data_IF_705577160167
#
_entry.id   IF_705577160167
#
_cell.length_a   1.000
_cell.length_b   1.000
_cell.length_c   1.000
_cell.angle_alpha   90.00
_cell.angle_beta   90.00
_cell.angle_gamma   90.00
#
_symmetry.space_group_name_H-M   'P 1'
#
loop_
_entity.id
_entity.type
_entity.pdbx_description
1 polymer ?
#
# COMPACT_ATOMS: atom_id res chain seq x y z
N UNK A 1 -41.20 5.79 17.45
CA UNK A 1 -39.92 5.96 16.53
C UNK A 1 -39.40 4.93 15.93
N UNK A 2 -39.50 3.36 16.15
CA UNK A 2 -38.85 2.23 15.53
C UNK A 2 -40.06 2.09 14.82
N UNK A 3 -41.41 2.14 15.13
CA UNK A 3 -42.46 1.51 14.14
C UNK A 3 -42.13 2.17 12.42
N UNK A 4 -42.37 3.80 12.54
CA UNK A 4 -42.45 4.54 11.21
C UNK A 4 -41.39 4.04 9.95
N UNK A 5 -39.79 3.97 10.71
CA UNK A 5 -38.68 3.70 10.04
C UNK A 5 -38.89 2.55 9.56
N UNK A 6 -39.17 1.31 10.30
CA UNK A 6 -39.66 0.11 10.62
C UNK A 6 -40.29 -0.37 9.10
N UNK A 7 -41.70 0.48 8.95
CA UNK A 7 -42.50 1.20 7.71
C UNK A 7 -41.91 1.26 6.24
N UNK A 8 -41.50 2.57 6.73
CA UNK A 8 -40.43 2.99 5.44
C UNK A 8 -39.35 2.18 5.21
N UNK A 9 -38.79 1.16 5.46
CA UNK A 9 -37.66 0.72 5.28
C UNK A 9 -38.38 -1.23 4.57
N UNK A 10 -39.97 -1.31 5.20
CA UNK A 10 -40.65 -2.19 4.47
C UNK A 10 -41.55 -1.96 3.10
N UNK A 11 -41.90 -0.74 2.84
CA UNK A 11 -42.55 0.36 1.73
C UNK A 11 -41.11 0.46 0.89
N UNK A 12 -40.21 0.54 1.41
CA UNK A 12 -38.24 0.29 0.18
C UNK A 12 -38.54 -1.04 -0.47
N UNK A 13 -38.35 -1.99 0.37
CA UNK A 13 -38.29 -3.08 0.17
C UNK A 13 -39.31 -3.61 -0.80
N UNK A 14 -40.78 -2.90 -0.65
CA UNK A 14 -41.66 -3.68 -1.47
C UNK A 14 -41.60 -2.88 -2.65
N UNK A 15 -40.56 -1.27 -3.04
CA UNK A 15 -40.85 -0.43 -4.48
C UNK A 15 -41.42 0.59 -3.99
N UNK A 16 -42.02 0.53 -3.22
CA UNK A 16 -42.99 1.62 -2.75
C UNK A 16 -42.48 3.02 -2.47
N UNK A 17 -41.39 3.33 -3.58
CA UNK A 17 -40.88 4.70 -2.98
C UNK A 17 -41.21 5.35 -2.53
N UNK A 18 -41.83 6.03 -3.00
CA UNK A 18 -42.37 7.76 -2.80
C UNK A 18 -42.81 7.77 -1.05
N UNK A 19 -43.73 6.56 -0.76
CA UNK A 19 -44.15 6.19 0.31
C UNK A 19 -43.01 6.07 1.67
N UNK A 20 -42.41 5.37 1.14
CA UNK A 20 -41.16 4.93 2.05
C UNK A 20 -40.09 6.58 2.22
N UNK A 21 -40.25 7.45 1.91
CA UNK A 21 -39.92 8.95 1.53
C UNK A 21 -40.55 9.44 2.20
N UNK A 22 -42.00 9.73 2.45
CA UNK A 22 -42.59 10.35 3.15
C UNK A 22 -42.63 9.88 4.33
N UNK A 23 -42.59 8.50 5.24
CA UNK A 23 -43.06 7.75 5.94
C UNK A 23 -41.22 8.17 6.91
N UNK A 24 -40.44 8.40 6.64
CA UNK A 24 -38.75 8.39 6.91
C UNK A 24 -38.86 9.83 7.39
N UNK A 25 -39.67 10.98 6.33
CA UNK A 25 -39.75 12.59 6.60
C UNK A 25 -40.24 12.69 7.55
N UNK A 26 -41.77 11.94 8.34
CA UNK A 26 -42.47 12.07 9.46
C UNK A 26 -41.62 11.45 10.58
N UNK A 27 -40.96 10.28 10.26
CA UNK A 27 -40.32 9.90 11.33
C UNK A 27 -39.22 10.68 11.89
N UNK A 28 -38.26 11.77 10.76
CA UNK A 28 -37.27 12.40 11.51
C UNK A 28 -37.81 13.44 12.04
N UNK A 29 -39.11 13.57 11.57
CA UNK A 29 -39.64 15.60 11.84
C UNK A 29 -40.02 14.90 13.74
N UNK A 30 -40.43 13.55 13.60
CA UNK A 30 -40.94 12.92 14.90
C UNK A 30 -39.46 13.22 15.85
N UNK A 31 -38.42 13.11 15.29
CA UNK A 31 -37.08 12.42 16.38
C UNK A 31 -36.53 14.04 16.64
N UNK A 32 -37.04 15.09 16.14
CA UNK A 32 -36.73 16.58 16.13
C UNK A 32 -37.18 16.78 17.01
N UNK A 33 -38.47 16.35 17.29
CA UNK A 33 -39.15 16.91 18.26
C UNK A 33 -39.18 16.71 19.56
N UNK A 34 -38.56 14.90 19.74
CA UNK A 34 -38.56 14.38 20.71
C UNK A 34 -37.26 14.52 21.54
N UNK A 35 -36.44 14.96 20.63
CA UNK A 35 -35.01 15.01 21.34
C UNK A 35 -34.38 16.66 21.51
N UNK A 36 -35.14 17.76 21.52
CA UNK A 36 -34.85 18.83 22.33
C UNK A 36 -33.50 19.56 20.94
N UNK A 37 -34.04 19.05 19.61
CA UNK A 37 -32.95 19.28 18.83
C UNK A 37 -32.01 18.28 18.37
N UNK A 38 -31.83 17.67 19.76
CA UNK A 38 -30.21 16.66 19.31
C UNK A 38 -30.29 15.65 18.35
N UNK A 39 -30.89 15.66 17.03
CA UNK A 39 -31.42 14.75 16.07
C UNK A 39 -30.07 13.72 15.52
N UNK A 40 -29.27 13.31 16.42
CA UNK A 40 -28.47 12.05 16.33
C UNK A 40 -29.28 10.51 16.13
N UNK A 41 -30.38 10.20 15.56
CA UNK A 41 -30.74 9.04 15.44
C UNK A 41 -31.28 8.19 14.37
N UNK A 42 -31.85 6.95 14.47
CA UNK A 42 -31.69 6.58 13.26
C UNK A 42 -32.73 6.75 12.00
N UNK A 43 -33.90 8.03 12.54
CA UNK A 43 -34.30 8.37 11.34
C UNK A 43 -33.82 9.27 10.78
N UNK A 44 -32.50 9.83 10.79
CA UNK A 44 -31.70 10.88 10.33
C UNK A 44 -31.09 10.06 9.75
N UNK A 45 -30.45 8.71 9.96
CA UNK A 45 -29.74 8.28 9.23
C UNK A 45 -30.12 7.06 8.04
N UNK A 46 -31.35 7.18 7.93
CA UNK A 46 -32.17 6.35 7.19
C UNK A 46 -32.91 7.69 6.12
N UNK A 47 -32.86 8.37 6.86
CA UNK A 47 -33.22 9.73 5.64
C UNK A 47 -32.58 10.05 5.29
N UNK A 48 -30.94 10.03 5.27
CA UNK A 48 -29.50 10.04 4.41
C UNK A 48 -29.67 9.48 3.08
N UNK A 49 -29.58 8.02 3.78
CA UNK A 49 -29.52 6.73 2.97
C UNK A 49 -30.69 6.49 1.71
N UNK A 50 -31.69 7.08 2.29
CA UNK A 50 -32.85 7.50 1.18
C UNK A 50 -32.96 8.02 0.32
N UNK A 51 -32.49 9.82 0.48
CA UNK A 51 -32.19 10.50 -0.47
C UNK A 51 -30.73 10.18 -0.93
N UNK A 52 -29.81 10.01 -0.39
CA UNK A 52 -28.58 9.60 -1.49
C UNK A 52 -28.98 8.76 -2.36
N UNK A 53 -30.04 7.87 -2.12
CA UNK A 53 -30.52 6.85 -2.85
C UNK A 53 -31.12 7.13 -4.43
N UNK A 54 -31.80 8.18 -4.27
CA UNK A 54 -32.63 9.11 -5.24
C UNK A 54 -31.97 10.05 -5.84
N UNK A 55 -30.21 10.24 -5.31
CA UNK A 55 -29.72 11.20 -5.64
C UNK A 55 -30.06 12.88 -5.53
N UNK A 56 -30.27 12.91 -4.34
CA UNK A 56 -30.80 14.31 -3.81
C UNK A 56 -29.94 14.40 -2.70
N UNK A 57 -28.50 14.68 -3.56
CA UNK A 57 -26.87 14.60 -2.73
C UNK A 57 -27.43 16.31 -1.71
N UNK A 58 -28.42 17.69 -2.64
CA UNK A 58 -28.05 18.76 -1.65
C UNK A 58 -28.95 18.39 -0.32
N UNK A 59 -30.14 17.72 -0.48
CA UNK A 59 -30.76 17.05 0.76
C UNK A 59 -29.91 16.48 1.75
N UNK A 60 -29.31 15.17 1.39
CA UNK A 60 -28.41 14.65 2.20
C UNK A 60 -27.02 15.99 2.69
N UNK A 61 -26.62 16.50 1.95
CA UNK A 61 -25.35 17.58 2.63
C UNK A 61 -26.00 18.30 3.47
N UNK A 62 -27.20 19.64 3.24
CA UNK A 62 -28.14 20.24 4.24
C UNK A 62 -28.26 19.44 5.49
N UNK A 63 -28.72 17.66 5.57
CA UNK A 63 -29.15 17.14 6.56
C UNK A 63 -27.59 16.57 7.16
N UNK A 64 -26.46 16.45 6.70
CA UNK A 64 -25.42 16.54 7.37
C UNK A 64 -24.62 18.00 8.07
N UNK A 65 -25.16 18.85 7.65
CA UNK A 65 -24.65 20.09 8.30
C UNK A 65 -25.74 20.88 9.33
N UNK A 66 -27.29 20.29 9.26
CA UNK A 66 -28.07 20.83 9.89
C UNK A 66 -27.66 19.76 11.01
N UNK A 67 -27.77 18.64 11.42
CA UNK A 67 -27.81 17.68 12.81
C UNK A 67 -26.99 17.84 13.48
N UNK A 68 -26.74 18.02 14.81
CA UNK A 68 -25.51 17.43 15.59
C UNK A 68 -24.70 16.13 15.26
N UNK A 69 -23.39 16.82 15.06
CA UNK A 69 -22.49 15.98 14.02
C UNK A 69 -23.19 14.32 14.02
N UNK A 70 -23.65 13.63 13.46
CA UNK A 70 -23.85 12.53 13.18
C UNK A 70 -22.49 11.25 14.26
N UNK A 71 -23.29 10.53 14.88
CA UNK A 71 -21.60 10.18 15.88
C UNK A 71 -20.61 9.46 14.54
N UNK A 72 -19.66 9.37 15.05
CA UNK A 72 -18.17 9.19 13.91
C UNK A 72 -18.63 7.58 13.17
N UNK A 73 -19.35 7.04 14.16
CA UNK A 73 -19.61 5.88 13.67
C UNK A 73 -20.58 5.55 12.45
N UNK A 74 -21.68 6.35 12.65
CA UNK A 74 -22.48 6.38 11.72
C UNK A 74 -22.11 6.51 10.24
N UNK A 75 -23.13 5.06 9.72
CA UNK A 75 -22.94 5.47 7.99
C UNK A 75 -23.19 6.56 7.27
N UNK A 76 -24.09 7.30 7.94
CA UNK A 76 -24.64 8.53 7.05
C UNK A 76 -23.02 9.60 6.76
N UNK A 77 -22.02 9.62 7.46
CA UNK A 77 -21.08 10.48 7.21
C UNK A 77 -21.13 9.79 5.94
N UNK A 78 -20.96 9.18 5.81
CA UNK A 78 -20.07 8.23 4.25
C UNK A 78 -21.21 9.31 2.92
N UNK A 79 -22.42 8.86 2.85
CA UNK A 79 -23.20 9.39 2.74
C UNK A 79 -23.66 10.94 2.25
N UNK A 80 -23.26 11.51 3.12
CA UNK A 80 -22.96 13.03 3.29
C UNK A 80 -21.51 13.32 2.88
N UNK A 81 -20.58 12.52 3.10
CA UNK A 81 -19.15 12.64 2.41
C UNK A 81 -19.37 12.50 0.56
N UNK A 82 -19.80 11.39 0.31
CA UNK A 82 -20.00 11.24 -0.95
C UNK A 82 -21.04 12.37 -2.20
N UNK A 83 -21.92 12.90 -1.20
CA UNK A 83 -23.54 13.69 -1.69
C UNK A 83 -22.61 14.92 -2.32
N UNK A 84 -21.78 15.69 -0.82
CA UNK A 84 -20.83 16.79 -0.85
C UNK A 84 -19.84 16.42 -2.31
N UNK A 85 -19.10 15.38 -2.22
CA UNK A 85 -18.36 15.03 -3.48
C UNK A 85 -19.17 15.13 -4.82
N UNK A 86 -20.13 14.47 -4.84
CA UNK A 86 -21.08 14.42 -6.46
C UNK A 86 -21.33 15.91 -6.58
N UNK A 87 -21.10 16.85 -5.33
CA UNK A 87 -22.03 18.56 -5.73
C UNK A 87 -20.60 18.96 -6.13
N UNK A 88 -19.94 18.17 -6.23
CA UNK A 88 -18.14 18.96 -6.85
C UNK A 88 -17.42 19.63 -5.46
N UNK A 89 -18.08 19.50 -4.14
CA UNK A 89 -17.53 20.29 -2.95
C UNK A 89 -16.52 19.52 -2.45
N UNK A 90 -15.81 18.89 -3.11
CA UNK A 90 -14.97 18.21 -2.65
C UNK A 90 -14.05 18.25 -1.16
N UNK A 91 -13.54 19.59 -0.98
CA UNK A 91 -13.02 19.90 0.44
C UNK A 91 -13.98 19.80 1.68
N UNK A 92 -15.44 19.83 1.49
CA UNK A 92 -16.08 20.17 2.78
C UNK A 92 -16.16 17.96 2.86
N UNK A 93 -16.58 17.27 1.37
CA UNK A 93 -16.29 15.90 1.74
C UNK A 93 -15.33 15.47 2.34
N UNK A 94 -14.09 15.68 2.36
CA UNK A 94 -13.04 15.45 3.13
C UNK A 94 -12.65 15.96 4.74
N UNK A 95 -13.59 17.18 4.76
CA UNK A 95 -13.31 17.47 6.13
C UNK A 95 -14.54 17.18 6.98
N UNK A 96 -15.96 16.36 5.97
CA UNK A 96 -17.28 15.47 6.46
C UNK A 96 -16.29 14.22 7.52
N UNK A 97 -15.57 13.12 6.20
CA UNK A 97 -14.20 12.19 6.61
C UNK A 97 -13.80 12.42 7.90
N UNK A 98 -12.81 12.87 7.78
CA UNK A 98 -11.73 13.45 8.51
C UNK A 98 -11.89 12.96 10.17
N UNK A 99 -12.44 12.98 10.57
CA UNK A 99 -12.81 12.44 12.07
C UNK A 99 -12.98 11.47 12.31
N UNK A 100 -13.50 10.50 11.17
CA UNK A 100 -13.82 8.79 11.57
C UNK A 100 -12.62 8.13 10.67
N UNK A 101 -11.64 8.98 9.53
CA UNK A 101 -10.66 8.00 9.66
C UNK A 101 -9.39 8.68 10.46
N UNK A 102 -9.50 9.58 11.31
CA UNK A 102 -8.43 9.36 13.21
C UNK A 102 -8.97 8.55 13.98
N UNK A 103 -9.95 8.46 13.98
CA UNK A 103 -10.42 7.11 15.05
C UNK A 103 -10.51 5.61 14.69
N UNK A 104 -10.97 5.56 13.26
CA UNK A 104 -11.16 4.13 13.21
C UNK A 104 -10.60 3.44 12.13
N UNK A 105 -9.82 4.11 11.64
CA UNK A 105 -8.79 3.70 10.10
C UNK A 105 -9.52 2.76 9.63
N UNK A 106 -10.10 2.86 9.12
CA UNK A 106 -11.05 1.77 8.43
C UNK A 106 -10.70 1.77 6.51
N UNK A 107 -10.13 0.83 6.30
CA UNK A 107 -10.08 1.25 4.56
C UNK A 107 -10.57 1.47 3.66
N UNK A 108 -12.24 1.54 4.00
CA UNK A 108 -13.31 2.04 2.45
C UNK A 108 -13.15 3.47 3.05
N UNK A 109 -12.92 4.27 4.42
CA UNK A 109 -13.02 5.40 4.34
C UNK A 109 -11.79 6.10 3.78
N UNK A 110 -10.70 5.24 3.59
CA UNK A 110 -9.20 5.53 3.24
C UNK A 110 -9.34 5.68 1.51
N UNK A 111 -10.05 5.00 1.03
CA UNK A 111 -10.44 4.59 -0.09
C UNK A 111 -11.27 5.94 -0.89
N UNK A 112 -12.72 6.26 0.03
CA UNK A 112 -13.11 7.21 -0.27
C UNK A 112 -12.23 8.37 -0.24
N UNK A 113 -11.58 8.86 0.60
CA UNK A 113 -10.58 9.70 1.27
C UNK A 113 -9.48 9.85 -0.62
N UNK A 114 -9.24 9.16 -0.84
CA UNK A 114 -8.66 9.07 -1.99
C UNK A 114 -9.17 9.29 -3.42
N UNK A 115 -10.46 9.14 -3.53
CA UNK A 115 -11.59 9.57 -4.60
C UNK A 115 -11.91 10.55 -4.49
N UNK A 116 -11.76 11.61 -3.19
CA UNK A 116 -11.89 12.68 -3.20
C UNK A 116 -11.15 13.87 -3.28
N UNK A 117 -9.79 13.61 -2.71
CA UNK A 117 -7.99 13.67 -2.99
C UNK A 117 -8.15 13.83 -4.26
N UNK A 118 -8.13 12.98 -5.12
CA UNK A 118 -8.53 12.75 -6.64
C UNK A 118 -8.73 13.16 -7.84
N UNK A 119 -9.88 13.39 -7.30
CA UNK A 119 -10.66 14.67 -8.16
C UNK A 119 -10.42 16.17 -7.47
N UNK A 120 -10.38 16.40 -6.17
CA UNK A 120 -9.36 17.72 -5.87
C UNK A 120 -8.24 18.27 -6.79
N UNK A 121 -7.84 16.97 -7.12
CA UNK A 121 -6.24 17.43 -8.34
C UNK A 121 -4.77 17.27 -6.99
N UNK A 122 -5.47 16.23 -5.91
CA UNK A 122 -4.10 15.91 -4.75
C UNK A 122 -3.74 14.57 -4.66
N UNK A 123 -2.81 14.79 -5.79
CA UNK A 123 -2.06 13.11 -6.12
C UNK A 123 -1.28 12.77 -5.16
N UNK A 124 -0.67 13.23 -4.40
CA UNK A 124 0.77 12.91 -3.09
C UNK A 124 -0.32 11.88 -2.26
N UNK A 125 -1.48 12.79 -1.41
CA UNK A 125 -2.08 12.76 -0.72
C UNK A 125 -3.38 11.06 -1.14
N UNK A 126 -3.64 11.18 -2.63
CA UNK A 126 -4.59 10.38 -3.06
C UNK A 126 -3.60 8.96 -3.00
N UNK A 127 -2.59 9.02 -3.39
CA UNK A 127 -1.87 7.94 -3.25
C UNK A 127 -1.41 7.70 -1.95
N UNK A 128 -1.37 8.63 -1.51
CA UNK A 128 -0.94 7.82 0.60
C UNK A 128 -2.11 7.41 1.05
N UNK A 129 -3.46 7.56 0.77
CA UNK A 129 -4.73 7.24 1.39
C UNK A 129 -4.81 5.94 0.78
N UNK A 130 -4.24 5.76 -0.89
CA UNK A 130 -4.86 4.34 -2.17
C UNK A 130 -3.83 3.49 -0.91
N UNK A 131 -2.74 3.72 -0.55
CA UNK A 131 -1.73 2.67 0.12
C UNK A 131 -2.40 2.03 1.28
N UNK A 132 -3.17 3.00 2.04
CA UNK A 132 -3.64 2.08 3.36
C UNK A 132 -4.86 1.23 3.31
N UNK A 133 -5.87 1.87 1.86
CA UNK A 133 -6.91 0.83 1.36
C UNK A 133 -6.37 -0.07 0.48
N UNK A 134 -5.00 -0.28 0.27
CA UNK A 134 -4.90 -1.69 -1.13
C UNK A 134 -5.10 -3.03 -0.36
N UNK A 135 -3.98 -2.91 0.42
CA UNK A 135 -3.62 -4.35 1.51
C UNK A 135 -4.91 -4.85 1.70
N UNK A 136 -6.72 -3.84 2.16
CA UNK A 136 -7.60 -4.51 2.47
C UNK A 136 -8.90 -4.81 1.54
N UNK A 137 -8.41 -3.86 0.77
CA UNK A 137 -9.46 -3.91 -0.42
C UNK A 137 -9.77 -4.78 -1.91
N UNK A 138 -9.13 -6.08 -1.39
CA UNK A 138 -8.92 -6.90 -2.44
C UNK A 138 -10.19 -7.02 -3.01
N UNK A 139 -10.87 -7.01 -2.95
CA UNK A 139 -12.36 -7.89 -3.60
C UNK A 139 -12.70 -5.86 -4.88
N UNK A 140 -12.33 -5.02 -4.12
CA UNK A 140 -12.49 -3.74 -5.34
C UNK A 140 -11.28 -2.75 -5.56
N UNK A 141 -10.24 -3.75 -6.05
CA UNK A 141 -9.50 -3.56 -6.86
C UNK A 141 -9.73 -3.01 -8.67
N UNK A 142 -10.59 -3.84 -8.72
CA UNK A 142 -10.68 -3.48 -10.21
C UNK A 142 -11.98 -2.18 -10.17
N UNK A 143 -12.67 -2.12 -9.10
CA UNK A 143 -13.48 -0.34 -8.97
C UNK A 143 -12.33 0.28 -9.36
N UNK A 144 -11.07 0.37 -8.36
CA UNK A 144 -9.78 1.01 -8.41
C UNK A 144 -9.61 1.32 -9.92
N UNK A 145 -9.26 0.46 -11.04
CA UNK A 145 -8.96 1.04 -12.25
C UNK A 145 -10.04 1.79 -13.35
N UNK A 146 -11.20 1.34 -12.74
CA UNK A 146 -12.18 1.72 -13.53
C UNK A 146 -12.88 2.91 -12.72
N UNK A 147 -12.92 2.93 -11.48
CA UNK A 147 -13.76 4.24 -10.93
C UNK A 147 -13.58 5.68 -11.17
N UNK A 148 -14.23 6.73 -11.60
CA UNK A 148 -14.38 7.65 -12.62
C UNK A 148 -14.20 8.36 -11.44
N UNK A 149 -13.67 8.71 -10.23
CA UNK A 149 -13.04 9.61 -9.33
C UNK A 149 -11.95 9.72 -8.81
N UNK A 150 -11.42 8.12 -9.53
CA UNK A 150 -9.65 7.81 -9.47
C UNK A 150 -8.97 7.66 -11.26
N UNK A 151 -10.29 8.05 -11.85
CA UNK A 151 -9.89 8.47 -13.50
C UNK A 151 -9.06 9.79 -13.47
N UNK A 152 -8.98 10.65 -13.04
CA UNK A 152 -8.02 11.72 -12.91
C UNK A 152 -6.80 11.91 -12.31
N UNK A 153 -6.63 10.43 -11.33
CA UNK A 153 -5.20 10.21 -11.01
C UNK A 153 -4.26 9.79 -11.57
N UNK A 154 -4.98 8.88 -12.79
CA UNK A 154 -3.90 8.07 -13.23
C UNK A 154 -3.34 9.08 -14.52
N UNK A 155 -3.70 10.52 -15.37
CA UNK A 155 -2.84 10.49 -16.29
C UNK A 155 -2.00 12.24 -15.16
N UNK A 156 -2.57 12.65 -14.22
CA UNK A 156 -1.46 13.32 -13.24
C UNK A 156 -0.63 12.38 -13.07
N UNK A 157 -0.49 11.05 -13.00
CA UNK A 157 0.71 10.45 -12.48
C UNK A 157 1.65 10.08 -13.45
N UNK A 158 0.81 10.11 -14.87
CA UNK A 158 1.62 9.70 -15.84
C UNK A 158 2.15 11.44 -16.47
N UNK A 159 1.65 12.42 -15.91
CA UNK A 159 2.43 13.78 -15.83
C UNK A 159 3.47 14.15 -15.33
N UNK A 160 4.19 13.45 -14.04
CA UNK A 160 4.94 13.18 -13.12
C UNK A 160 4.41 14.60 -11.92
N UNK A 161 3.09 14.52 -12.18
CA UNK A 161 2.87 15.65 -10.81
C UNK A 161 2.64 15.06 -9.35
N UNK A 162 3.96 14.56 -9.11
CA UNK A 162 4.05 13.96 -7.42
C UNK A 162 5.48 14.31 -7.48
N UNK A 163 5.19 14.48 -5.65
CA UNK A 163 6.37 14.28 -5.03
C UNK A 163 7.58 13.03 -5.21
N UNK A 164 8.89 13.68 -4.83
CA UNK A 164 9.66 12.33 -4.34
C UNK A 164 8.99 11.45 -3.34
N UNK A 165 8.27 11.26 -2.82
CA UNK A 165 7.63 10.71 -1.30
C UNK A 165 6.74 9.62 -2.01
N UNK A 166 5.82 10.74 -2.66
CA UNK A 166 5.15 9.47 -3.87
C UNK A 166 5.42 8.85 -4.68
N UNK A 167 6.60 9.33 -5.48
CA UNK A 167 7.73 8.31 -6.10
C UNK A 167 8.03 7.08 -5.35
N UNK A 168 8.20 6.88 -4.24
CA UNK A 168 8.57 5.60 -3.41
C UNK A 168 7.04 5.11 -3.05
N UNK A 169 6.00 5.85 -2.68
CA UNK A 169 5.14 4.80 -2.63
C UNK A 169 4.54 4.22 -3.71
N UNK A 170 4.88 4.30 -5.07
CA UNK A 170 4.10 4.03 -6.11
C UNK A 170 4.76 2.95 -6.99
N UNK A 171 6.40 2.62 -6.09
CA UNK A 171 6.87 0.92 -6.17
C UNK A 171 7.25 0.73 -4.98
N UNK A 172 5.89 0.53 -4.27
CA UNK A 172 5.41 -0.62 -2.80
C UNK A 172 4.82 -1.65 -3.51
N UNK A 173 4.75 -3.01 -3.32
CA UNK A 173 4.48 -3.85 -3.68
C UNK A 173 2.75 -4.13 -3.77
N UNK A 174 2.20 -3.33 -3.06
CA UNK A 174 0.72 -3.50 -3.00
C UNK A 174 -0.21 -2.42 -4.60
N UNK A 175 1.02 -1.60 -5.00
CA UNK A 175 0.58 -1.10 -6.44
C UNK A 175 0.93 -2.26 -7.46
N UNK A 176 2.07 -2.79 -6.79
CA UNK A 176 2.73 -4.52 -8.24
C UNK A 176 0.85 -4.99 -7.66
N UNK A 177 0.56 -5.66 -6.82
CA UNK A 177 -0.53 -6.50 -6.37
C UNK A 177 -1.85 -5.57 -7.54
N UNK A 178 -2.45 -4.30 -7.39
CA UNK A 178 -3.38 -3.99 -7.78
C UNK A 178 -3.17 -3.70 -9.68
N UNK A 179 -1.69 -4.14 -9.91
CA UNK A 179 -1.40 -3.74 -11.83
C UNK A 179 -1.74 -5.22 -12.12
N UNK A 180 -1.26 -6.64 -11.27
CA UNK A 180 -1.44 -7.67 -11.62
C UNK A 180 -2.33 -8.46 -12.04
N UNK A 181 -3.51 -7.59 -11.00
CA UNK A 181 -5.04 -8.01 -10.97
C UNK A 181 -5.67 -7.88 -11.86
N UNK A 182 -5.74 -9.00 -13.34
CA UNK A 182 -7.08 -8.51 -14.16
C UNK A 182 -8.38 -9.50 -14.00
N UNK A 183 -9.40 -8.89 -14.21
CA UNK A 183 -10.81 -9.81 -14.33
C UNK A 183 -10.96 -10.58 -14.90
N UNK A 184 -10.99 -11.89 -14.62
CA UNK A 184 -11.80 -12.76 -14.80
C UNK A 184 -13.29 -12.21 -15.73
N UNK A 185 -13.77 -12.54 -16.94
CA UNK A 185 -14.92 -11.94 -17.65
C UNK A 185 -15.84 -12.53 -16.30
N UNK A 186 -16.37 -11.26 -16.25
CA UNK A 186 -17.39 -11.13 -15.08
C UNK A 186 -19.04 -11.04 -15.59
N UNK A 187 -19.87 -11.58 -14.89
CA UNK A 187 -20.89 -11.28 -14.86
C UNK A 187 -21.31 -10.17 -14.18
N UNK A 188 -20.92 -9.05 -13.32
CA UNK A 188 -21.60 -8.46 -13.26
C UNK A 188 -20.65 -6.77 -13.32
N UNK A 189 -21.06 -5.69 -13.60
CA UNK A 189 -19.52 -4.60 -13.43
C UNK A 189 -21.07 -3.52 -12.86
N UNK A 190 -19.99 -3.21 -11.74
CA UNK A 190 -20.38 -2.12 -10.63
C UNK A 190 -19.86 -1.27 -11.76
N UNK A 191 -20.41 0.46 -11.61
CA UNK A 191 -19.82 1.22 -11.63
C UNK A 191 -20.34 2.48 -11.66
N UNK A 192 -19.91 3.47 -10.61
CA UNK A 192 -20.08 4.51 -10.37
C UNK A 192 -21.31 5.69 -10.82
N UNK A 193 -21.50 6.77 -10.16
CA UNK A 193 -22.71 7.60 -11.42
C UNK A 193 -21.46 8.25 -12.18
N UNK A 194 -20.47 9.15 -11.78
CA UNK A 194 -19.49 9.46 -13.02
C UNK A 194 -19.52 8.65 -14.28
N UNK A 195 -18.98 7.78 -14.02
CA UNK A 195 -18.63 5.88 -14.99
C UNK A 195 -20.35 5.73 -15.84
N UNK A 196 -21.06 5.68 -14.97
CA UNK A 196 -22.62 5.80 -15.88
C UNK A 196 -22.83 6.98 -16.49
N UNK A 197 -22.37 8.27 -16.22
CA UNK A 197 -22.87 9.37 -17.50
C UNK A 197 -21.85 9.07 -18.50
N UNK A 198 -20.38 8.90 -18.00
CA UNK A 198 -19.77 8.80 -19.10
C UNK A 198 -19.74 7.64 -20.39
N UNK A 199 -20.75 6.31 -19.76
CA UNK A 199 -21.33 5.65 -20.81
C UNK A 199 -21.74 6.04 -21.79
N UNK A 200 -21.68 5.35 -23.31
CA UNK A 200 -22.10 5.67 -24.44
C UNK A 200 -23.73 5.20 -23.88
N UNK A 201 -24.81 6.26 -25.02
CA UNK A 201 -25.83 6.35 -24.64
C UNK A 201 -26.74 4.70 -24.59
N UNK A 202 -26.02 4.26 -25.34
CA UNK A 202 -26.89 2.32 -25.60
C UNK A 202 -26.35 1.50 -24.96
N UNK A 203 -25.73 1.61 -24.41
CA UNK A 203 -25.44 0.81 -22.97
C UNK A 203 -25.67 0.54 -21.52
N UNK A 204 -26.21 2.00 -21.54
CA UNK A 204 -26.75 2.67 -20.19
C UNK A 204 -28.37 1.99 -19.83
N UNK A 205 -29.22 1.06 -20.62
CA UNK A 205 -30.06 0.57 -20.51
C UNK A 205 -29.50 -1.44 -20.10
N UNK A 206 -28.49 -1.86 -20.34
CA UNK A 206 -28.01 -2.68 -19.71
C UNK A 206 -27.60 -2.49 -18.21
N UNK A 207 -28.01 -1.11 -17.32
CA UNK A 207 -27.83 -1.03 -15.96
C UNK A 207 -28.97 -1.07 -15.21
N UNK A 208 -29.12 -1.29 -13.50
CA UNK A 208 -29.64 -0.73 -12.61
C UNK A 208 -29.11 0.21 -12.02
N UNK A 209 -30.06 0.52 -11.36
CA UNK A 209 -29.27 1.45 -10.47
C UNK A 209 -29.85 0.97 -9.09
N UNK A 210 -28.53 0.57 -8.34
CA UNK A 210 -28.48 0.06 -6.71
C UNK A 210 -28.23 1.10 -6.17
N UNK A 211 -29.43 2.01 -5.69
CA UNK A 211 -29.56 2.38 -4.43
C UNK A 211 -28.71 2.60 -3.29
N UNK A 212 -28.36 1.55 -2.79
CA UNK A 212 -28.00 1.11 -1.30
C UNK A 212 -26.25 1.00 -1.41
N UNK A 213 -25.80 1.47 -2.89
CA UNK A 213 -24.46 1.50 -3.07
C UNK A 213 -24.00 2.96 -3.70
N UNK A 214 -25.07 3.72 -3.89
CA UNK A 214 -24.40 4.75 -4.67
C UNK A 214 -24.01 4.52 -6.05
N UNK A 215 -24.49 3.28 -6.70
CA UNK A 215 -24.03 2.67 -8.22
C UNK A 215 -25.11 2.24 -9.03
N UNK A 216 -24.63 1.84 -9.99
CA UNK A 216 -25.20 1.75 -10.83
C UNK A 216 -24.33 0.49 -10.92
N UNK A 217 -25.43 -0.98 -11.25
CA UNK A 217 -25.27 -2.77 -12.05
C UNK A 217 -25.70 -2.92 -13.10
N UNK A 218 -24.73 -3.57 -14.32
CA UNK A 218 -25.05 -4.42 -15.06
C UNK A 218 -26.25 -5.30 -14.42
N UNK A 219 -27.20 -5.42 -15.54
CA UNK A 219 -28.36 -6.59 -15.10
C UNK A 219 -28.47 -8.10 -16.19
N UNK A 220 -27.92 -8.92 -15.18
CA UNK A 220 -27.47 -9.93 -15.98
C UNK A 220 -28.66 -10.53 -17.14
N UNK A 221 -29.88 -10.56 -17.00
CA UNK A 221 -31.00 -10.98 -17.65
C UNK A 221 -30.82 -9.85 -19.14
N UNK A 222 -30.46 -8.42 -18.90
CA UNK A 222 -30.29 -7.97 -20.10
C UNK A 222 -29.04 -7.80 -20.86
N UNK A 223 -27.95 -8.23 -20.39
CA UNK A 223 -26.62 -8.67 -20.52
C UNK A 223 -27.04 -10.03 -21.61
N UNK A 224 -27.90 -11.15 -20.98
CA UNK A 224 -27.90 -12.13 -22.11
C UNK A 224 -29.27 -12.11 -23.06
N UNK A 225 -30.27 -10.97 -22.99
CA UNK A 225 -31.27 -10.71 -24.10
C UNK A 225 -30.48 -9.75 -25.04
N UNK A 226 -29.17 -8.79 -25.08
CA UNK A 226 -28.86 -8.61 -25.55
C UNK A 226 -27.21 -8.34 -25.88
N UNK A 227 -26.97 -9.63 -26.18
CA UNK A 227 -25.17 -10.15 -26.26
C UNK A 227 -24.37 -9.02 -26.92
N UNK A 228 -24.50 -8.36 -28.20
CA UNK A 228 -23.95 -7.56 -28.52
C UNK A 228 -23.67 -6.28 -27.82
N UNK A 229 -24.50 -5.71 -26.92
CA UNK A 229 -24.55 -4.78 -26.10
C UNK A 229 -23.33 -5.38 -24.80
N UNK A 230 -23.65 -6.44 -24.09
CA UNK A 230 -22.50 -7.07 -23.87
C UNK A 230 -21.39 -7.25 -23.63
N UNK A 231 -20.83 -7.47 -24.79
CA UNK A 231 -19.76 -7.54 -25.49
C UNK A 231 -18.96 -6.19 -25.59
N UNK A 232 -19.99 -5.33 -26.28
CA UNK A 232 -19.41 -3.78 -26.35
C UNK A 232 -19.36 -3.49 -25.19
N UNK A 233 -20.02 -3.61 -23.91
CA UNK A 233 -19.81 -3.15 -22.55
C UNK A 233 -18.81 -3.27 -22.13
N UNK A 234 -18.53 -4.69 -22.37
CA UNK A 234 -16.70 -5.48 -21.87
C UNK A 234 -15.27 -5.08 -22.32
N UNK A 235 -16.04 -4.75 -23.82
CA UNK A 235 -14.58 -4.32 -24.49
C UNK A 235 -14.68 -2.60 -23.79
N UNK A 236 -15.83 -1.98 -23.81
CA UNK A 236 -15.59 -0.29 -23.11
C UNK A 236 -15.05 -0.44 -21.65
N UNK A 237 -15.03 -1.24 -20.98
CA UNK A 237 -14.68 -1.35 -19.90
C UNK A 237 -13.39 -2.26 -19.40
N UNK A 238 -13.00 -2.68 -20.57
CA UNK A 238 -11.19 -2.93 -20.66
C UNK A 238 -10.86 -1.80 -21.51
N UNK A 239 -11.04 -1.46 -22.21
CA UNK A 239 -10.05 -0.54 -22.88
C UNK A 239 -10.18 0.80 -21.94
N UNK A 240 -11.21 1.56 -21.01
CA UNK A 240 -11.02 2.50 -19.60
C UNK A 240 -9.56 1.60 -18.80
N UNK A 241 -10.20 0.49 -18.66
CA UNK A 241 -9.21 0.11 -17.50
C UNK A 241 -7.54 -0.11 -17.95
N UNK A 242 -7.45 -0.65 -19.09
CA UNK A 242 -6.21 -0.22 -20.18
C UNK A 242 -5.73 1.27 -20.16
N UNK A 243 -6.60 2.18 -20.52
CA UNK A 243 -5.89 3.55 -20.49
C UNK A 243 -5.53 3.64 -19.06
N UNK A 244 -6.14 3.70 -17.66
CA UNK A 244 -5.80 4.02 -16.66
C UNK A 244 -4.58 3.18 -16.22
N UNK A 245 -4.55 2.01 -16.64
CA UNK A 245 -3.16 1.22 -16.53
C UNK A 245 -1.99 1.39 -16.99
N UNK A 246 -2.38 2.16 -18.59
CA UNK A 246 -1.14 2.54 -19.18
C UNK A 246 -0.61 3.97 -18.48
N UNK A 247 -1.69 4.82 -18.41
CA UNK A 247 -0.94 5.79 -17.41
C UNK A 247 -0.39 5.51 -16.28
N UNK A 248 -0.76 5.01 -15.46
CA UNK A 248 -0.44 4.65 -13.65
C UNK A 248 0.96 3.96 -14.79
N UNK A 249 1.49 2.98 -15.97
CA UNK A 249 2.74 2.57 -16.20
C UNK A 249 3.39 3.36 -15.71
N UNK A 250 3.30 4.46 -17.01
CA UNK A 250 4.08 5.54 -17.42
C UNK A 250 4.25 6.53 -16.08
N UNK A 251 3.07 6.58 -15.46
CA UNK A 251 3.80 7.57 -13.45
C UNK A 251 4.66 6.42 -13.18
N UNK A 252 4.56 5.03 -12.95
CA UNK A 252 5.59 4.25 -12.33
C UNK A 252 6.82 4.28 -12.92
N UNK A 253 6.94 4.91 -14.29
CA UNK A 253 8.18 4.51 -15.08
C UNK A 253 9.19 6.03 -14.48
N UNK A 254 8.16 7.38 -14.76
CA UNK A 254 8.37 8.26 -13.97
C UNK A 254 9.03 8.12 -12.51
N UNK A 255 8.41 7.66 -11.82
CA UNK A 255 8.25 7.59 -10.26
C UNK A 255 10.05 6.88 -10.14
N UNK A 256 9.93 5.70 -10.95
CA UNK A 256 11.15 5.13 -11.19
C UNK A 256 12.67 5.60 -10.75
N UNK A 257 12.34 6.24 -12.11
CA UNK A 257 13.45 7.53 -12.24
C UNK A 257 13.79 8.70 -11.42
N UNK A 258 12.54 9.09 -11.02
CA UNK A 258 12.69 9.92 -9.95
C UNK A 258 13.22 9.45 -8.66
N UNK A 259 13.16 7.83 -8.37
CA UNK A 259 13.81 7.50 -7.10
C UNK A 259 15.32 6.79 -7.50
N UNK A 260 15.53 6.77 -8.73
CA UNK A 260 17.07 6.71 -9.32
C UNK A 260 17.72 7.74 -9.40
N UNK A 261 17.27 8.85 -9.89
CA UNK A 261 18.18 10.33 -9.60
C UNK A 261 18.49 10.60 -8.17
N UNK A 262 17.52 9.93 -7.45
CA UNK A 262 17.65 10.59 -5.43
C UNK A 262 18.91 9.70 -4.74
N UNK A 263 19.38 8.22 -5.69
CA UNK A 263 20.04 7.30 -5.14
C UNK A 263 21.55 7.79 -4.36
N UNK A 264 22.26 8.83 -5.41
CA UNK A 264 23.57 8.97 -4.86
C UNK A 264 23.02 10.50 -3.61
N UNK A 265 21.89 10.69 -3.06
CA UNK A 265 21.92 11.64 -2.46
C UNK A 265 21.49 10.66 -1.15
N UNK A 266 20.63 9.48 -1.02
CA UNK A 266 20.52 9.00 -0.05
C UNK A 266 21.87 8.03 0.22
N UNK A 267 23.07 7.30 -0.80
CA UNK A 267 23.93 7.19 -0.54
C UNK A 267 25.03 7.63 0.31
N UNK A 268 25.13 9.42 -0.12
CA UNK A 268 26.13 10.29 0.40
C UNK A 268 25.03 10.52 2.17
N UNK A 269 24.03 10.93 2.69
CA UNK A 269 23.07 11.09 3.57
C UNK A 269 23.65 9.87 4.73
N UNK A 270 23.78 8.36 4.28
CA UNK A 270 23.64 6.97 4.84
C UNK A 270 25.29 7.09 4.82
N UNK A 271 26.32 7.21 4.49
CA UNK A 271 27.93 7.71 4.63
C UNK A 271 27.80 8.97 5.68
N UNK A 272 27.49 10.11 6.03
CA UNK A 272 27.64 11.15 6.43
C UNK A 272 27.01 10.11 7.77
N UNK A 273 26.26 9.37 8.14
CA UNK A 273 25.80 8.56 8.96
C UNK A 273 26.56 7.31 9.92
N UNK A 274 27.43 7.52 8.55
CA UNK A 274 28.45 5.88 8.93
C UNK A 274 27.83 4.60 9.03
N UNK A 275 26.36 4.66 7.98
CA UNK A 275 25.63 3.62 7.66
C UNK A 275 25.74 3.09 6.64
N UNK A 276 26.96 1.88 6.76
CA UNK A 276 27.18 1.50 5.42
C UNK A 276 26.52 0.25 5.09
N UNK A 277 25.87 0.09 5.53
CA UNK A 277 24.37 -1.25 5.41
C UNK A 277 23.36 -0.26 4.48
N UNK A 278 23.12 1.09 4.92
CA UNK A 278 22.03 2.09 4.13
C UNK A 278 22.60 2.12 2.69
N UNK A 279 23.99 2.75 2.63
CA UNK A 279 25.03 3.03 1.92
C UNK A 279 24.90 1.98 0.50
N UNK A 280 25.31 0.91 0.98
CA UNK A 280 25.24 -0.15 0.17
C UNK A 280 24.50 -0.69 -0.49
N UNK A 281 23.21 -0.41 -0.16
CA UNK A 281 21.59 -0.91 -0.15
C UNK A 281 21.38 0.16 -1.58
N UNK A 282 21.35 1.67 -0.91
CA UNK A 282 21.28 2.11 -2.21
C UNK A 282 22.12 2.04 -3.33
N UNK A 283 23.35 1.83 -3.28
CA UNK A 283 24.27 1.63 -4.39
C UNK A 283 23.27 0.26 -5.23
N UNK A 284 23.91 -0.77 -4.45
CA UNK A 284 22.79 -2.40 -5.28
C UNK A 284 21.88 -1.70 -5.90
N UNK A 285 21.00 -1.14 -5.24
CA UNK A 285 19.40 -0.69 -5.42
C UNK A 285 19.27 -0.04 -6.73
N UNK A 286 20.37 0.77 -6.81
CA UNK A 286 20.60 2.03 -8.07
C UNK A 286 21.18 0.77 -9.26
N UNK A 287 22.26 0.16 -8.71
CA UNK A 287 22.88 -1.04 -10.22
C UNK A 287 22.15 -1.91 -10.70
N UNK A 288 21.07 -2.54 -9.65
CA UNK A 288 20.12 -3.43 -10.29
C UNK A 288 19.05 -3.04 -11.39
N UNK A 289 18.63 -1.70 -11.29
CA UNK A 289 17.45 -1.02 -11.77
C UNK A 289 18.34 0.01 -13.08
N UNK A 290 19.28 0.34 -13.30
CA UNK A 290 20.60 1.09 -14.76
C UNK A 290 22.15 0.63 -13.99
N UNK A 291 22.77 0.16 -14.42
CA UNK A 291 24.02 -0.41 -13.70
C UNK A 291 24.50 0.79 -14.48
N UNK A 292 24.38 1.54 -15.57
CA UNK A 292 25.34 2.51 -16.14
C UNK A 292 25.49 3.94 -15.38
N UNK A 293 24.38 3.87 -14.26
CA UNK A 293 24.62 5.28 -13.53
C UNK A 293 25.78 5.13 -11.99
N UNK A 294 26.16 3.85 -12.48
CA UNK A 294 27.41 3.63 -11.36
C UNK A 294 28.47 4.69 -11.18
N UNK A 295 28.66 5.67 -12.17
CA UNK A 295 29.41 6.63 -12.30
C UNK A 295 29.28 8.20 -11.30
N UNK A 296 27.72 8.15 -10.82
CA UNK A 296 27.29 9.03 -10.50
C UNK A 296 27.27 8.86 -8.77
N UNK A 297 28.02 7.69 -8.61
CA UNK A 297 28.60 7.82 -6.56
C UNK A 297 29.86 8.21 -6.44
N UNK A 298 30.84 8.24 -8.04
CA UNK A 298 32.15 8.58 -8.10
C UNK A 298 32.26 9.83 -7.03
N UNK A 299 31.05 10.77 -7.06
CA UNK A 299 31.45 12.16 -6.29
C UNK A 299 30.75 12.25 -4.76
N UNK A 300 30.92 10.82 -3.88
CA UNK A 300 30.91 10.52 -2.78
C UNK A 300 32.21 10.53 -1.95
N UNK A 301 33.00 11.26 -1.29
CA UNK A 301 34.28 10.96 -0.96
C UNK A 301 34.21 10.09 -0.04
N UNK A 302 35.15 8.63 0.01
CA UNK A 302 35.43 7.85 0.83
C UNK A 302 34.59 6.57 0.37
N UNK A 303 33.78 6.46 -0.45
CA UNK A 303 33.14 5.32 -0.86
C UNK A 303 33.39 4.80 -2.18
N UNK A 304 34.35 4.97 -2.67
CA UNK A 304 35.29 4.56 -3.96
C UNK A 304 35.62 3.00 -3.69
N UNK A 305 36.44 2.58 -2.49
CA UNK A 305 36.23 1.21 -2.57
C UNK A 305 35.17 0.19 -2.77
N UNK A 306 33.68 0.79 -2.24
CA UNK A 306 32.44 0.16 -2.76
C UNK A 306 32.15 0.31 -4.25
N UNK A 307 32.30 1.52 -4.51
CA UNK A 307 31.89 1.44 -6.14
C UNK A 307 33.01 1.05 -7.16
N UNK A 308 34.29 0.53 -6.13
CA UNK A 308 35.41 0.12 -7.62
C UNK A 308 34.92 -1.37 -7.74
N UNK A 309 34.73 -1.78 -6.63
CA UNK A 309 33.75 -3.64 -5.80
C UNK A 309 32.62 -3.70 -6.89
N UNK A 310 31.85 -2.63 -7.12
CA UNK A 310 30.50 -2.83 -7.60
C UNK A 310 30.58 -3.05 -9.28
N UNK A 311 31.49 -1.96 -9.51
CA UNK A 311 32.27 -1.85 -10.65
C UNK A 311 33.30 -3.41 -11.49
N UNK A 312 33.45 -4.11 -10.67
CA UNK A 312 34.40 -5.28 -11.08
C UNK A 312 33.17 -6.46 -10.98
N UNK A 313 31.65 -6.21 -9.60
CA UNK A 313 31.30 -7.41 -10.07
C UNK A 313 30.29 -7.01 -11.91
N UNK A 314 30.15 -5.59 -11.88
CA UNK A 314 29.32 -5.43 -12.89
C UNK A 314 30.03 -5.95 -14.45
N UNK A 315 31.63 -5.88 -14.39
CA UNK A 315 31.98 -6.05 -15.07
C UNK A 315 32.74 -7.21 -15.81
N UNK A 316 32.57 -8.31 -14.31
CA UNK A 316 31.94 -9.97 -14.36
C UNK A 316 31.19 -10.59 -14.87
N UNK A 317 29.32 -9.59 -14.51
CA UNK A 317 27.99 -10.01 -15.34
C UNK A 317 27.61 -8.89 -15.16
N UNK A 318 27.17 -8.07 -16.34
CA UNK A 318 26.34 -7.04 -16.51
C UNK A 318 24.91 -7.55 -15.50
N UNK A 319 24.11 -8.62 -15.43
CA UNK A 319 22.99 -8.83 -14.90
C UNK A 319 23.49 -9.21 -13.42
N UNK A 320 24.39 -8.93 -12.63
CA UNK A 320 24.84 -9.15 -11.35
C UNK A 320 23.70 -9.07 -10.21
N UNK A 321 23.58 -8.15 -10.23
CA UNK A 321 22.71 -7.51 -9.03
C UNK A 321 21.44 -7.53 -9.70
N UNK A 322 20.74 -7.94 -11.33
CA UNK A 322 19.60 -8.31 -11.29
C UNK A 322 19.38 -9.84 -10.49
N UNK A 323 20.38 -11.09 -10.85
CA UNK A 323 20.29 -12.26 -10.56
C UNK A 323 20.20 -12.33 -9.28
N UNK A 324 20.87 -11.53 -8.37
CA UNK A 324 21.23 -11.52 -6.84
C UNK A 324 19.52 -11.33 -6.54
N UNK A 325 18.66 -10.27 -6.95
CA UNK A 325 17.16 -9.97 -6.97
C UNK A 325 16.28 -10.88 -6.89
N UNK A 326 16.70 -11.50 -8.38
CA UNK A 326 15.62 -12.80 -8.93
C UNK A 326 15.96 -14.15 -7.68
N UNK A 327 17.31 -14.23 -7.47
CA UNK A 327 17.32 -14.99 -6.69
C UNK A 327 16.28 -15.15 -5.26
N UNK A 328 16.20 -13.65 -4.80
CA UNK A 328 15.72 -13.15 -3.63
C UNK A 328 14.25 -14.04 -3.63
N UNK A 329 13.49 -13.02 -5.00
CA UNK A 329 12.42 -13.41 -5.06
C UNK A 329 11.50 -14.93 -5.79
N UNK A 330 12.64 -15.41 -6.24
CA UNK A 330 12.10 -17.57 -6.76
C UNK A 330 12.26 -17.45 -5.09
N UNK A 331 13.06 -17.46 -4.60
CA UNK A 331 13.72 -17.97 -2.98
C UNK A 331 11.87 -18.32 -2.48
N UNK A 332 10.85 -17.66 -2.53
CA UNK A 332 9.84 -17.46 -1.88
C UNK A 332 9.10 -18.84 -2.19
N UNK A 333 9.36 -19.46 -3.11
CA UNK A 333 9.07 -20.60 -3.60
C UNK A 333 9.51 -21.74 -4.06
N UNK A 334 10.83 -21.57 -4.47
CA UNK A 334 12.03 -22.76 -4.88
C UNK A 334 13.39 -22.64 -4.80
N UNK A 335 13.90 -22.68 -3.73
CA UNK A 335 14.98 -23.06 -3.31
C UNK A 335 15.93 -23.61 -4.12
N UNK A 336 15.58 -24.20 -4.97
CA UNK A 336 16.53 -24.95 -5.26
C UNK A 336 16.88 -24.62 -6.89
N UNK A 337 16.02 -23.68 -7.33
CA UNK A 337 15.94 -22.31 -8.21
C UNK A 337 16.59 -21.09 -7.87
N UNK A 338 16.19 -20.71 -6.50
CA UNK A 338 17.37 -20.18 -6.43
C UNK A 338 18.80 -20.43 -6.22
N UNK A 339 19.38 -21.30 -5.36
CA UNK A 339 20.34 -21.61 -5.15
C UNK A 339 21.50 -21.50 -6.84
N UNK A 340 20.25 -22.45 -7.30
CA UNK A 340 21.23 -22.40 -9.02
C UNK A 340 21.67 -20.99 -9.83
N UNK A 341 20.74 -19.85 -9.19
CA UNK A 341 20.59 -18.45 -9.61
C UNK A 341 22.30 -18.18 -9.13
N UNK A 342 22.41 -18.43 -7.78
CA UNK A 342 23.48 -18.02 -7.10
C UNK A 342 24.65 -18.69 -7.14
N UNK A 343 24.44 -19.67 -7.71
CA UNK A 343 25.82 -20.90 -8.36
C UNK A 343 26.19 -20.49 -10.05
N UNK A 344 25.50 -19.87 -10.53
CA UNK A 344 25.70 -18.90 -11.88
C UNK A 344 26.34 -17.86 -11.80
N UNK A 345 26.27 -17.06 -10.48
CA UNK A 345 27.17 -15.61 -10.56
C UNK A 345 28.56 -15.95 -10.57
N UNK A 346 29.65 -15.53 -10.83
CA UNK A 346 31.00 -15.63 -11.26
C UNK A 346 31.84 -16.32 -9.74
N UNK A 347 32.60 -17.04 -9.93
CA UNK A 347 33.07 -17.90 -8.99
C UNK A 347 33.64 -17.17 -7.92
N UNK A 348 34.70 -16.22 -8.49
CA UNK A 348 35.48 -15.23 -7.45
C UNK A 348 34.60 -14.40 -6.68
N UNK A 349 33.40 -14.37 -7.03
CA UNK A 349 32.13 -13.64 -6.17
C UNK A 349 31.78 -14.99 -4.82
N UNK A 350 32.01 -15.59 -5.15
CA UNK A 350 31.12 -17.04 -4.44
C UNK A 350 31.69 -16.70 -2.80
N UNK A 351 32.76 -16.51 -2.23
CA UNK A 351 33.16 -16.51 -1.17
C UNK A 351 32.71 -14.22 -0.82
N UNK A 352 32.50 -13.73 -1.70
CA UNK A 352 32.10 -12.59 -1.05
C UNK A 352 30.91 -11.99 -0.46
N UNK A 353 31.13 -11.09 0.59
CA UNK A 353 30.09 -11.04 1.53
C UNK A 353 28.42 -10.94 0.94
N UNK A 354 28.50 -9.95 0.09
CA UNK A 354 27.39 -10.19 -0.32
C UNK A 354 26.38 -10.93 -0.92
N UNK A 355 27.28 -11.85 -1.51
CA UNK A 355 26.73 -13.72 -2.30
C UNK A 355 26.49 -14.39 -1.23
N UNK A 356 27.39 -14.19 -0.09
CA UNK A 356 27.11 -15.46 1.36
C UNK A 356 25.28 -14.97 2.14
N UNK A 357 25.72 -13.51 1.98
CA UNK A 357 24.55 -13.22 2.73
C UNK A 357 23.13 -13.85 1.77
N UNK A 358 22.99 -13.60 0.57
CA UNK A 358 22.10 -14.12 0.03
C UNK A 358 21.95 -15.80 -0.21
N UNK A 359 23.04 -16.41 -0.43
CA UNK A 359 23.29 -17.96 0.66
C UNK A 359 22.38 -18.33 1.28
N UNK A 360 22.61 -17.68 2.72
CA UNK A 360 22.01 -17.77 3.94
C UNK A 360 20.73 -17.85 4.05
N UNK A 361 19.95 -16.73 3.38
CA UNK A 361 18.41 -17.25 2.61
C UNK A 361 18.27 -18.35 2.00
N UNK A 362 18.96 -18.95 1.40
CA UNK A 362 18.65 -20.74 0.98
C UNK A 362 18.57 -21.03 2.23
N UNK A 363 19.43 -21.37 2.64
CA UNK A 363 20.24 -22.48 4.11
C UNK A 363 18.77 -22.04 5.25
N UNK A 364 18.24 -20.35 5.30
CA UNK A 364 17.18 -20.41 5.93
C UNK A 364 15.55 -21.24 5.51
N UNK A 365 15.73 -21.10 4.36
CA UNK A 365 14.45 -21.58 3.54
C UNK A 365 14.60 -22.97 3.91
N UNK A 366 15.72 -23.72 3.77
CA UNK A 366 15.31 -25.11 4.15
C UNK A 366 15.86 -25.31 5.65
N UNK A 367 15.71 -24.93 6.47
CA UNK A 367 15.65 -25.37 8.02
C UNK A 367 17.18 -25.06 8.43
N UNK A 368 18.08 -24.86 7.79
CA UNK A 368 19.59 -25.02 7.94
C UNK A 368 20.31 -23.92 9.14
N UNK A 369 19.52 -23.75 9.83
CA UNK A 369 19.57 -22.45 10.74
C UNK A 369 21.48 -22.81 11.10
N UNK A 370 21.84 -23.63 11.52
CA UNK A 370 23.75 -23.49 12.39
C UNK A 370 24.43 -23.54 10.65
N UNK A 371 24.35 -23.92 9.69
CA UNK A 371 25.39 -23.50 9.20
C UNK A 371 24.91 -22.42 8.28
N UNK A 372 23.90 -21.74 8.42
CA UNK A 372 23.54 -20.18 8.04
C UNK A 372 24.09 -19.21 8.89
N UNK A 373 24.26 -19.04 10.34
CA UNK A 373 24.44 -18.40 11.57
C UNK A 373 26.15 -18.97 11.03
N UNK A 374 27.06 -19.88 10.72
CA UNK A 374 27.98 -20.10 10.83
C UNK A 374 29.23 -19.26 9.25
N UNK A 375 27.88 -19.23 8.32
CA UNK A 375 28.05 -17.74 7.36
C UNK A 375 28.15 -16.71 7.47
N UNK A 376 26.68 -16.16 8.14
CA UNK A 376 26.44 -15.14 8.60
C UNK A 376 27.74 -14.62 9.82
N UNK A 377 28.25 -15.41 10.81
CA UNK A 377 29.31 -14.73 11.42
C UNK A 377 30.62 -14.61 10.86
N UNK A 378 30.88 -15.49 9.60
CA UNK A 378 32.24 -15.15 8.88
C UNK A 378 31.54 -14.01 7.53
N UNK A 379 30.66 -13.33 7.80
CA UNK A 379 30.25 -12.17 6.62
C UNK A 379 30.45 -10.96 8.17
N UNK A 380 30.33 -11.23 8.69
CA UNK A 380 30.12 -9.60 10.12
C UNK A 380 31.85 -10.01 10.31
N UNK A 381 32.66 -11.43 10.15
CA UNK A 381 34.06 -10.74 10.21
C UNK A 381 34.58 -9.58 9.38
N UNK A 382 33.97 -10.08 8.09
CA UNK A 382 34.53 -9.33 6.83
C UNK A 382 33.79 -7.98 6.39
N UNK A 383 32.58 -7.83 6.90
CA UNK A 383 31.61 -6.31 6.70
C UNK A 383 31.70 -6.00 8.86
N UNK A 384 32.72 -5.74 9.44
CA UNK A 384 32.81 -5.47 11.04
C UNK A 384 31.89 -4.25 10.97
N UNK A 385 31.76 -3.53 9.95
CA UNK A 385 31.05 -1.89 10.16
C UNK A 385 29.58 -1.96 9.36
N UNK A 386 29.13 -3.14 8.68
CA UNK A 386 27.93 -3.40 8.23
C UNK A 386 26.48 -3.73 8.88
N UNK A 387 25.98 -3.12 9.22
CA UNK A 387 25.16 -3.48 10.29
C UNK A 387 23.69 -4.67 9.34
N UNK A 388 24.09 -5.39 8.50
CA UNK A 388 23.25 -6.38 7.70
C UNK A 388 23.68 -7.72 8.66
N UNK A 389 24.78 -8.45 8.11
CA UNK A 389 25.02 -9.19 8.46
C UNK A 389 25.10 -9.91 9.82
N UNK A 390 25.14 -8.64 11.05
CA UNK A 390 25.01 -8.96 12.52
C UNK A 390 23.17 -9.29 12.83
N UNK A 391 22.39 -8.05 12.05
CA UNK A 391 21.28 -8.17 12.30
C UNK A 391 20.65 -9.88 11.89
N UNK A 392 20.98 -10.21 10.91
CA UNK A 392 20.68 -10.98 10.06
C UNK A 392 21.09 -12.45 10.88
N UNK A 393 22.60 -12.39 11.03
CA UNK A 393 23.09 -13.48 12.37
C UNK A 393 22.08 -13.40 13.71
N UNK A 394 21.78 -12.29 14.33
CA UNK A 394 21.10 -12.48 15.81
C UNK A 394 19.87 -13.09 15.33
N UNK A 395 18.71 -12.52 14.33
CA UNK A 395 17.57 -13.75 14.00
C UNK A 395 17.81 -14.64 13.86
N UNK A 396 19.06 -15.27 12.89
CA UNK A 396 19.06 -16.55 12.63
C UNK A 396 19.85 -17.49 14.64
N UNK A 397 20.35 -16.95 14.75
CA UNK A 397 21.07 -17.40 16.44
C UNK A 397 19.64 -17.65 17.25
N UNK A 398 18.54 -16.50 17.34
CA UNK A 398 17.17 -16.32 17.87
C UNK A 398 16.26 -17.98 17.25
N UNK A 399 16.33 -18.02 16.15
CA UNK A 399 15.27 -19.11 15.91
C UNK A 399 16.34 -20.68 15.70
N UNK A 400 17.23 -20.82 16.21
CA UNK A 400 18.16 -21.61 16.60
C UNK A 400 18.14 -21.70 17.77
N UNK A 401 17.83 -20.93 18.58
CA UNK A 401 17.59 -20.93 20.01
C UNK A 401 18.85 -20.87 20.65
N UNK A 402 19.98 -20.44 19.90
CA UNK A 402 21.17 -20.19 20.54
C UNK A 402 21.32 -18.81 21.42
N UNK A 403 20.50 -18.55 22.14
CA UNK A 403 20.90 -17.25 23.03
C UNK A 403 21.55 -16.96 23.25
N UNK A 404 23.23 -17.39 23.53
CA UNK A 404 24.15 -17.11 24.04
C UNK A 404 24.97 -16.57 22.76
N UNK A 405 24.73 -16.64 21.91
CA UNK A 405 25.34 -16.28 20.45
C UNK A 405 25.04 -14.71 20.39
N UNK A 406 23.49 -14.61 20.35
CA UNK A 406 23.06 -13.37 20.13
C UNK A 406 23.52 -12.42 21.10
N UNK A 407 23.89 -12.47 22.77
CA UNK A 407 24.84 -11.65 23.04
C UNK A 407 26.00 -11.05 22.56
N UNK A 408 26.86 -12.52 21.67
CA UNK A 408 27.96 -12.18 21.59
C UNK A 408 27.75 -11.03 20.07
N UNK A 409 27.11 -11.74 19.10
CA UNK A 409 26.80 -10.66 18.50
C UNK A 409 26.79 -9.11 18.41
N UNK A 410 25.68 -9.02 19.25
CA UNK A 410 25.14 -7.85 19.89
C UNK A 410 26.61 -6.91 20.57
N UNK A 411 27.33 -7.27 20.98
CA UNK A 411 28.40 -6.93 21.75
C UNK A 411 29.09 -6.27 20.20
N UNK A 412 29.46 -7.08 19.56
CA UNK A 412 30.81 -6.66 18.57
C UNK A 412 29.56 -6.00 17.15
N UNK A 413 28.57 -5.91 17.30
CA UNK A 413 27.68 -5.03 16.28
C UNK A 413 28.22 -3.43 16.37
N UNK A 414 28.37 -3.33 14.71
CA UNK A 414 28.74 -1.90 14.61
C UNK A 414 28.01 -0.58 15.40
N UNK A 415 28.65 0.31 15.89
CA UNK A 415 27.48 1.57 16.82
C UNK A 415 26.00 1.91 15.44
N UNK A 416 26.75 1.76 14.42
CA UNK A 416 24.91 1.88 13.22
C UNK A 416 23.96 1.33 13.04
N UNK A 417 24.02 0.51 14.05
CA UNK A 417 22.80 -0.54 14.95
C UNK A 417 22.22 -0.12 15.04
N UNK A 418 21.99 1.11 16.00
CA UNK A 418 21.20 2.07 17.02
C UNK A 418 20.05 2.49 15.46
N UNK A 419 20.93 3.20 14.49
CA UNK A 419 19.58 3.50 13.61
C UNK A 419 18.39 2.66 13.04
N UNK A 420 18.47 1.45 13.45
CA UNK A 420 17.68 0.02 12.66
C UNK A 420 16.79 -0.29 13.78
N UNK A 421 15.23 -0.12 13.25
CA UNK A 421 14.21 -0.69 14.29
C UNK A 421 13.87 -1.73 14.73
N UNK A 422 14.72 -2.92 14.05
CA UNK A 422 15.03 -4.19 14.45
C UNK A 422 16.00 -4.51 15.08
N UNK A 423 16.74 -3.58 15.52
CA UNK A 423 17.75 -4.12 16.37
C UNK A 423 17.38 -3.67 17.69
N UNK A 424 16.11 -3.12 18.29
CA UNK A 424 15.47 -3.22 19.24
C UNK A 424 14.33 -4.78 19.34
N UNK A 425 13.88 -5.08 18.36
CA UNK A 425 13.72 -6.32 18.59
C UNK A 425 14.88 -7.57 18.93
N UNK A 426 16.01 -7.62 19.00
CA UNK A 426 16.97 -8.10 19.22
C UNK A 426 17.46 -7.70 20.90
N UNK A 427 17.15 -6.64 20.90
CA UNK A 427 17.16 -5.99 22.83
C UNK A 427 15.93 -6.48 23.20
N UNK A 428 14.37 -6.85 22.60
CA UNK A 428 13.12 -7.34 23.22
C UNK A 428 13.88 -9.21 23.15
N UNK A 429 14.36 -9.78 22.67
CA UNK A 429 14.67 -10.99 22.45
C UNK A 429 15.71 -11.43 23.66
N UNK A 430 16.67 -10.67 23.58
CA UNK A 430 18.02 -10.37 25.28
C UNK A 430 16.71 -10.36 26.46
N UNK A 431 16.11 -9.44 26.61
CA UNK A 431 15.46 -9.43 27.87
C UNK A 431 14.58 -10.85 28.30
N UNK A 432 13.73 -11.17 26.96
CA UNK A 432 13.21 -12.58 27.34
C UNK A 432 13.99 -14.13 27.45
N UNK A 433 15.78 -13.54 27.89
CA UNK A 433 16.18 -14.57 28.23
C UNK A 433 16.66 -14.50 29.32
N UNK A 434 15.94 -13.71 30.48
CA UNK A 434 16.57 -14.04 31.96
C UNK A 434 17.74 -13.10 32.04
N UNK A 435 18.17 -13.03 31.31
CA UNK A 435 19.68 -12.63 32.13
C UNK A 435 19.84 -11.39 32.62
N UNK A 436 20.26 -10.89 33.54
CA UNK A 436 20.20 -8.86 34.36
C UNK A 436 21.14 -8.63 32.90
N UNK A 437 20.44 -7.62 32.03
CA UNK A 437 20.95 -6.89 31.01
C UNK A 437 21.58 -5.34 31.38
N UNK A 438 23.18 -5.24 31.00
CA UNK A 438 24.12 -4.47 31.71
C UNK A 438 23.87 -3.22 30.94
N UNK A 439 23.23 -2.96 30.07
CA UNK A 439 23.11 -1.76 29.21
C UNK A 439 21.58 -1.21 29.20
N UNK A 440 21.47 0.24 30.18
CA UNK A 440 20.60 0.85 30.49
C UNK A 440 19.50 0.96 29.01
N UNK A 441 18.30 1.12 29.09
CA UNK A 441 16.92 0.77 28.49
C UNK A 441 17.66 1.88 26.66
N UNK A 442 18.14 1.34 25.64
CA UNK A 442 17.97 1.93 24.65
C UNK A 442 16.82 2.80 24.34
N UNK A 443 16.77 4.41 24.95
CA UNK A 443 15.81 5.03 24.30
C UNK A 443 16.08 5.37 22.92
N UNK A 444 15.02 4.09 22.45
CA UNK A 444 15.12 4.43 20.64
C UNK A 444 14.64 6.09 20.36
N UNK A 445 15.74 6.39 19.74
CA UNK A 445 15.41 7.92 19.16
C UNK A 445 14.59 7.42 17.41
N UNK A 446 13.16 7.63 17.70
CA UNK A 446 12.47 7.85 16.92
C UNK A 446 13.41 8.22 15.57
N UNK A 447 13.89 7.49 14.85
CA UNK A 447 14.54 8.28 13.56
C UNK A 447 13.01 8.49 12.11
N UNK A 448 13.20 10.01 12.25
CA UNK A 448 11.47 9.97 11.77
C UNK A 448 11.62 9.72 10.01
N UNK A 449 13.42 9.63 9.49
CA UNK A 449 13.80 9.29 8.28
C UNK A 449 12.98 8.72 7.87
N UNK A 450 11.74 8.73 6.77
CA UNK A 450 11.02 7.53 6.02
C UNK A 450 12.20 7.99 4.27
N UNK A 451 13.07 7.78 4.14
CA UNK A 451 13.75 7.65 3.08
C UNK A 451 13.96 6.10 3.11
N UNK A 452 12.68 5.01 2.58
CA UNK A 452 12.96 4.10 2.40
C UNK A 452 13.01 3.27 3.41
N UNK A 453 11.84 2.70 4.30
CA UNK A 453 12.42 1.96 5.50
C UNK A 453 13.31 0.49 5.27
N UNK A 454 12.70 0.12 3.93
CA UNK A 454 12.81 -1.36 3.36
C UNK A 454 13.95 -1.33 2.66
N UNK A 455 14.30 -0.69 2.58
CA UNK A 455 16.24 -1.16 1.79
C UNK A 455 17.26 -1.82 2.41
N UNK A 456 16.97 -1.69 3.82
CA UNK A 456 17.43 -1.85 4.86
C UNK A 456 17.01 -3.59 5.12
N UNK A 457 15.25 -3.43 4.95
CA UNK A 457 13.98 -4.74 4.62
C UNK A 457 14.95 -5.69 3.80
N UNK A 458 15.16 -5.55 2.83
CA UNK A 458 15.47 -6.80 1.54
C UNK A 458 16.84 -7.43 1.89
N UNK A 459 18.00 -6.81 2.76
CA UNK A 459 19.25 -7.56 3.27
C UNK A 459 18.92 -7.83 4.32
N UNK A 460 17.48 -7.24 5.48
CA UNK A 460 17.21 -8.42 6.46
C UNK A 460 16.03 -8.93 6.60
N UNK A 461 15.89 -10.05 6.51
CA UNK A 461 14.84 -11.15 6.14
C UNK A 461 13.57 -10.26 6.80
N UNK A 462 12.80 -10.41 5.88
CA UNK A 462 11.18 -10.48 6.21
C UNK A 462 10.37 -11.76 5.74
N UNK A 463 11.27 -13.07 6.62
CA UNK A 463 10.20 -14.44 6.40
C UNK A 463 9.64 -14.22 7.67
N UNK A 464 8.03 -14.35 6.93
CA UNK A 464 7.11 -14.72 8.33
C UNK A 464 7.50 -15.91 8.67
N UNK A 465 8.55 -16.36 9.95
CA UNK A 465 8.70 -17.96 10.51
C UNK A 465 7.17 -18.39 10.76
N UNK A 466 6.66 -19.62 10.30
CA UNK A 466 5.60 -19.89 11.27
C UNK A 466 5.71 -20.13 12.78
N UNK A 467 5.18 -19.42 13.59
CA UNK A 467 4.87 -20.16 14.99
C UNK A 467 4.33 -21.25 14.91
N UNK A 468 5.16 -22.51 14.96
CA UNK A 468 4.88 -23.73 15.18
C UNK A 468 3.94 -23.47 16.98
#
# INVERSE_FOLDING_TARGET
MNSLIEQSQAYWHLGMTAEARVLAKQALALERDASDGDTTGPAAEWCALLAFNFGEFDSVATLGQREPRFPETSPAISFVALSLHYLGRHAEAMEALAPRLRRYDRPHDHYQMACFLAQAGRADEAVAQLLQSLPHCRDDRLKTWIDGDLKRLWPMLAEGKFSLETAHRLLEMEFDTLREWQPARREEWPIDPPNFNDLPARLRPLFDPVPQAGAHRSIPAAMLAAPELAERLDKWACDEIAASQRAFDVGREIALRLVLDAQPYYAQAAWHRRDLCALRQHVHWAMRHDPARIHEFEGIPGIEPLVDEVRQMLASDPEFFVKLERACHVLAHDTDAALEILESLPREWSSHPLVLMHHTYVLMAESRHTEALAVLLRVCDQWPDDVAPFFNASRIAFAAGRKELIIVIYDRAPRAVQFYRGWTEVGVWLKSTGDAWPFGALEVKKCLFRGQPDLGGRLSLEIKVPVE
#
